data_IF_576638984070
#
_entry.id   IF_576638984070
#
_cell.length_a   1.000
_cell.length_b   1.000
_cell.length_c   1.000
_cell.angle_alpha   90.00
_cell.angle_beta   90.00
_cell.angle_gamma   90.00
#
_symmetry.space_group_name_H-M   'P 1'
#
loop_
_entity.id
_entity.type
_entity.pdbx_description
1 polymer ?
#
# COMPACT_ATOMS: atom_id res chain seq x y z
N UNK A 1 -11.90 19.90 6.62
CA UNK A 1 -10.98 20.64 5.38
C UNK A 1 -11.62 20.28 4.14
N UNK A 2 -13.06 20.36 4.21
CA UNK A 2 -13.96 20.26 3.05
C UNK A 2 -14.63 21.81 2.36
N UNK A 3 -13.67 22.99 2.58
CA UNK A 3 -13.59 23.75 1.58
C UNK A 3 -12.63 23.94 0.70
N UNK A 4 -12.41 24.96 -0.04
CA UNK A 4 -11.52 25.10 -0.97
C UNK A 4 -10.21 25.73 -0.29
N UNK A 5 -10.67 26.76 0.65
CA UNK A 5 -9.41 27.71 1.46
C UNK A 5 -8.37 26.38 1.82
N UNK A 6 -9.67 25.60 2.94
CA UNK A 6 -8.87 24.26 3.86
C UNK A 6 -7.67 23.81 2.79
N UNK A 7 -8.36 23.43 1.64
CA UNK A 7 -7.65 22.27 0.93
C UNK A 7 -6.16 23.72 0.25
N UNK A 8 -6.42 24.58 -0.07
CA UNK A 8 -4.95 25.59 -0.76
C UNK A 8 -4.26 25.52 1.00
N UNK A 9 -4.92 25.88 1.80
CA UNK A 9 -3.69 25.88 3.34
C UNK A 9 -2.38 24.50 3.38
N UNK A 10 -3.36 23.56 3.15
CA UNK A 10 -3.05 22.19 3.14
C UNK A 10 -2.01 22.04 2.42
N UNK A 11 -2.75 22.08 0.70
CA UNK A 11 -1.62 22.16 -0.11
C UNK A 11 -0.74 22.78 -0.17
N UNK A 12 -0.43 24.07 0.41
CA UNK A 12 0.71 24.97 0.23
C UNK A 12 1.92 24.56 1.38
N UNK A 13 1.32 23.33 2.22
CA UNK A 13 2.08 22.89 3.33
C UNK A 13 2.52 21.70 2.82
N UNK A 14 1.32 20.86 2.67
CA UNK A 14 1.68 19.51 2.04
C UNK A 14 2.29 18.80 0.49
N UNK A 15 2.99 18.33 0.48
CA UNK A 15 2.82 17.82 -1.26
C UNK A 15 1.97 16.70 -1.63
N UNK A 16 0.45 17.04 -1.80
CA UNK A 16 -0.84 16.29 -1.84
C UNK A 16 -0.15 15.06 -3.21
N UNK A 17 0.17 15.47 -4.09
CA UNK A 17 0.55 14.61 -5.11
C UNK A 17 1.43 13.03 -4.28
N UNK A 18 2.82 13.56 -3.52
CA UNK A 18 3.08 12.35 -2.91
C UNK A 18 2.30 11.98 -1.65
N UNK A 19 1.84 12.49 -0.91
CA UNK A 19 0.60 12.29 -0.15
C UNK A 19 -0.19 11.03 -0.88
N UNK A 20 -1.00 11.42 -1.91
CA UNK A 20 -1.35 10.59 -2.69
C UNK A 20 -1.05 9.24 -3.02
N UNK A 21 0.32 9.62 -3.26
CA UNK A 21 1.27 8.11 -4.20
C UNK A 21 1.59 7.60 -2.93
N UNK A 22 1.74 7.80 -1.51
CA UNK A 22 2.27 7.46 -0.63
C UNK A 22 0.89 6.33 0.31
N UNK A 23 -0.27 6.89 -0.21
CA UNK A 23 -1.52 5.72 0.66
C UNK A 23 -2.03 5.20 -0.39
N UNK A 24 -1.50 5.31 -1.91
CA UNK A 24 -2.18 4.53 -2.65
C UNK A 24 -1.18 3.67 -2.82
N UNK A 25 -0.21 2.85 -2.80
CA UNK A 25 0.95 2.17 -2.38
C UNK A 25 0.77 1.36 -0.64
N UNK A 26 0.72 2.31 -0.18
CA UNK A 26 0.23 1.26 1.59
C UNK A 26 -1.14 0.64 1.76
N UNK A 27 -2.17 0.99 0.73
CA UNK A 27 -3.48 0.97 0.19
C UNK A 27 -3.27 -0.51 -0.76
N UNK A 28 -2.80 -0.28 -1.72
CA UNK A 28 -2.54 -1.61 -2.81
C UNK A 28 -1.66 -2.69 -2.17
N UNK A 29 -0.83 -2.35 -1.51
CA UNK A 29 -0.03 -3.54 -1.06
C UNK A 29 -0.50 -3.72 0.70
N UNK A 30 -1.71 -3.34 1.06
CA UNK A 30 -2.41 -4.37 1.81
C UNK A 30 -1.27 -3.84 3.57
N UNK A 31 -0.83 -3.04 3.99
CA UNK A 31 0.33 -2.49 4.90
C UNK A 31 -0.52 -2.73 6.03
N UNK A 32 0.12 -3.66 6.69
CA UNK A 32 -1.14 -4.03 7.95
C UNK A 32 -0.10 -3.55 9.46
N UNK A 33 0.79 -2.64 9.06
CA UNK A 33 1.56 -1.88 10.78
C UNK A 33 2.01 -0.37 9.67
N UNK A 34 0.95 0.46 9.67
CA UNK A 34 0.72 1.75 9.43
C UNK A 34 1.64 2.26 10.07
N UNK A 35 1.57 2.05 11.21
CA UNK A 35 2.47 2.71 12.86
C UNK A 35 3.95 3.44 12.36
N UNK A 36 4.38 2.63 11.51
CA UNK A 36 5.80 3.17 11.06
C UNK A 36 5.69 4.19 10.26
N UNK A 37 5.12 5.52 10.31
CA UNK A 37 5.37 6.49 9.48
C UNK A 37 6.50 7.64 9.52
N UNK A 38 7.16 7.97 8.60
CA UNK A 38 8.16 9.00 8.63
C UNK A 38 7.49 9.86 7.41
N UNK A 39 7.95 10.80 7.76
CA UNK A 39 8.07 12.65 6.57
C UNK A 39 9.18 13.27 7.08
N UNK A 40 8.87 14.34 6.36
CA UNK A 40 10.17 15.21 6.13
C UNK A 40 9.61 16.63 5.67
N UNK A 41 10.08 17.60 5.56
CA UNK A 41 9.93 18.94 5.82
C UNK A 41 11.41 19.67 5.02
N UNK A 42 11.73 19.82 3.92
CA UNK A 42 12.51 20.59 3.45
C UNK A 42 12.71 21.92 3.66
N UNK A 43 13.85 22.63 4.14
CA UNK A 43 13.67 24.44 4.44
C UNK A 43 12.68 24.83 3.57
N UNK A 44 12.79 25.07 2.48
CA UNK A 44 11.88 25.57 1.50
C UNK A 44 10.78 25.16 0.67
N UNK A 45 10.81 23.74 1.89
CA UNK A 45 9.33 22.92 0.88
C UNK A 45 8.62 22.48 1.38
N UNK A 46 7.52 21.68 1.07
CA UNK A 46 6.38 20.96 1.50
C UNK A 46 6.50 19.69 2.46
N UNK A 47 5.75 19.77 3.09
CA UNK A 47 5.92 18.04 4.22
C UNK A 47 5.62 17.03 2.99
N UNK A 48 6.60 15.94 2.99
CA UNK A 48 6.39 14.64 2.24
C UNK A 48 6.59 12.96 3.31
N UNK A 49 5.94 12.22 2.85
CA UNK A 49 5.81 11.09 3.63
C UNK A 49 7.35 9.92 3.08
N UNK A 50 7.76 9.11 3.19
CA UNK A 50 8.66 8.75 3.29
C UNK A 50 7.89 7.23 3.37
N UNK A 51 7.89 6.54 1.99
CA UNK A 51 7.61 5.01 1.68
C UNK A 51 8.57 3.98 2.24
N UNK A 52 8.87 3.28 3.41
CA UNK A 52 9.86 2.49 4.14
C UNK A 52 9.00 1.50 4.71
N UNK A 53 9.58 0.27 5.47
CA UNK A 53 8.63 -0.61 6.31
C UNK A 53 7.52 -1.85 5.83
N UNK A 54 7.61 -1.95 4.48
CA UNK A 54 6.17 -2.77 3.19
C UNK A 54 6.44 -4.25 3.88
N UNK A 55 7.43 -4.55 4.57
CA UNK A 55 7.35 -6.44 4.89
C UNK A 55 6.30 -6.63 5.20
N UNK A 56 5.20 -5.90 6.44
CA UNK A 56 3.94 -6.33 7.12
C UNK A 56 2.63 -6.40 5.65
N UNK A 57 3.27 -6.86 4.87
CA UNK A 57 2.01 -6.55 3.43
C UNK A 57 1.56 -8.17 2.76
N UNK A 58 0.38 -7.94 2.36
CA UNK A 58 0.00 -9.34 1.92
C UNK A 58 -0.38 -10.47 2.67
N UNK A 59 -1.06 -9.83 3.97
CA UNK A 59 -1.00 -11.14 4.59
C UNK A 59 -2.44 -11.88 4.85
N UNK A 60 -2.49 -13.61 5.02
CA UNK A 60 -4.15 -13.93 4.55
C UNK A 60 -4.99 -13.81 5.06
N UNK A 61 -5.06 -13.03 6.06
CA UNK A 61 -6.63 -13.12 6.52
C UNK A 61 -6.92 -11.24 6.31
N UNK A 62 -6.07 -10.15 5.66
CA UNK A 62 -6.42 -8.61 5.13
C UNK A 62 -7.26 -9.12 4.00
N UNK A 63 -7.21 -10.23 3.02
CA UNK A 63 -7.46 -10.67 2.20
C UNK A 63 -8.59 -10.29 1.12
N UNK A 64 -9.88 -10.46 2.06
CA UNK A 64 -10.70 -10.08 1.81
C UNK A 64 -11.49 -8.86 2.03
N UNK A 65 -10.40 -7.84 2.84
CA UNK A 65 -11.42 -6.64 3.28
C UNK A 65 -10.18 -5.62 2.97
N UNK A 66 -10.28 -4.80 1.93
CA UNK A 66 -9.53 -3.31 2.10
C UNK A 66 -10.23 -2.69 2.82
N UNK A 67 -11.32 -2.78 3.74
CA UNK A 67 -12.16 -1.93 4.49
C UNK A 67 -11.12 -1.66 5.86
N UNK A 68 -10.19 -2.12 5.89
CA UNK A 68 -8.78 -1.90 7.08
C UNK A 68 -7.67 -0.51 6.44
N UNK A 69 -7.83 -0.56 5.28
CA UNK A 69 -6.41 -0.32 4.06
C UNK A 69 -6.91 0.96 3.60
N UNK A 70 -8.38 1.52 3.62
CA UNK A 70 -8.64 2.73 2.91
C UNK A 70 -8.18 4.12 4.16
N UNK A 71 -7.27 4.80 3.73
CA UNK A 71 -7.09 5.76 4.87
C UNK A 71 -8.15 7.22 5.07
N UNK A 72 -9.25 6.34 5.14
CA UNK A 72 -10.43 7.48 5.08
C UNK A 72 -11.30 7.00 6.17
N UNK A 73 -11.20 6.10 7.28
CA UNK A 73 -11.61 5.55 8.28
C UNK A 73 -10.81 5.43 9.44
N UNK A 74 -11.07 6.72 10.34
CA UNK A 74 -10.05 7.23 11.20
C UNK A 74 -10.19 6.03 12.30
N UNK A 75 -11.07 4.98 12.33
CA UNK A 75 -11.49 3.89 13.13
C UNK A 75 -11.03 2.66 12.70
N UNK A 76 -10.53 2.37 11.56
CA UNK A 76 -10.37 0.94 10.98
C UNK A 76 -9.55 0.22 11.51
N UNK A 77 -8.27 1.02 12.15
CA UNK A 77 -7.14 0.57 13.04
C UNK A 77 -7.01 0.74 14.75
N UNK A 78 -8.24 0.96 14.89
CA UNK A 78 -8.67 1.58 16.41
C UNK A 78 -7.87 2.83 16.71
N UNK A 79 -8.05 3.13 17.95
CA UNK A 79 -7.13 4.11 18.67
C UNK A 79 -6.02 4.51 18.35
N UNK A 80 -5.05 3.80 17.84
CA UNK A 80 -3.93 3.77 18.04
C UNK A 80 -3.08 4.80 16.61
N UNK A 81 -4.35 4.25 15.17
CA UNK A 81 -3.88 4.65 14.33
C UNK A 81 -4.49 6.02 14.12
N UNK A 82 -5.15 6.51 14.67
CA UNK A 82 -5.97 7.63 14.84
C UNK A 82 -5.45 9.16 14.00
N UNK A 83 -3.88 8.98 14.70
CA UNK A 83 -3.27 10.27 13.83
C UNK A 83 -2.54 10.37 12.32
N UNK A 84 -2.63 8.99 11.99
CA UNK A 84 -1.95 8.88 10.62
C UNK A 84 -3.14 8.65 9.76
N UNK A 85 -4.58 8.56 10.12
CA UNK A 85 -5.36 8.85 9.02
C UNK A 85 -6.01 9.48 9.03
N UNK A 86 -6.09 10.58 10.44
CA UNK A 86 -7.25 11.58 10.16
C UNK A 86 -6.91 12.95 9.18
N UNK A 87 -5.22 13.23 8.71
CA UNK A 87 -5.13 13.92 7.54
C UNK A 87 -6.39 13.40 6.12
N UNK A 88 -5.88 11.83 6.08
CA UNK A 88 -6.73 11.27 4.36
C UNK A 88 -8.01 11.54 4.77
N UNK A 89 -8.83 11.15 5.94
CA UNK A 89 -10.05 10.78 6.07
C UNK A 89 -10.35 12.41 6.42
N UNK A 90 -10.33 13.56 6.46
CA UNK A 90 -10.36 14.73 5.91
C UNK A 90 -10.44 15.17 4.93
N UNK A 91 -9.31 15.24 4.02
CA UNK A 91 -8.83 15.63 2.83
C UNK A 91 -9.73 14.94 1.42
N UNK A 92 -10.08 13.57 1.69
CA UNK A 92 -10.46 12.66 0.62
C UNK A 92 -12.14 13.29 0.52
N UNK A 93 -12.61 14.34 1.96
CA UNK A 93 -13.84 15.17 1.71
C UNK A 93 -13.63 16.16 0.73
N UNK A 94 -12.90 16.63 0.52
CA UNK A 94 -12.45 18.01 -0.68
C UNK A 94 -12.27 17.10 -1.80
N UNK A 95 -13.61 17.57 -2.65
CA UNK A 95 -13.86 16.94 -4.52
C UNK A 95 -12.41 17.28 -5.10
N UNK A 96 -11.53 17.81 -4.71
CA UNK A 96 -10.34 18.11 -5.47
C UNK A 96 -9.19 17.41 -5.26
N UNK A 97 -9.13 17.04 -3.99
CA UNK A 97 -8.28 16.00 -3.12
C UNK A 97 -8.69 14.20 -3.86
N UNK A 98 -10.20 14.40 -3.49
CA UNK A 98 -10.69 13.17 -4.17
C UNK A 98 -10.39 12.63 -5.20
N UNK A 99 -10.41 13.55 -6.14
CA UNK A 99 -9.79 13.27 -7.61
C UNK A 99 -9.10 13.18 -8.03
N UNK A 100 -8.09 13.48 -7.43
CA UNK A 100 -6.51 13.53 -7.11
C UNK A 100 -5.75 11.92 -6.38
N UNK A 101 -6.66 11.58 -6.01
CA UNK A 101 -6.43 10.29 -4.69
C UNK A 101 -6.72 9.37 -6.13
N UNK A 102 -8.24 9.15 -6.56
CA UNK A 102 -8.87 8.49 -7.64
C UNK A 102 -8.06 8.57 -8.40
N UNK A 103 -7.23 9.70 -9.13
CA UNK A 103 -6.65 9.65 -10.38
C UNK A 103 -5.27 8.96 -10.43
N UNK A 104 -4.65 9.38 -9.19
CA UNK A 104 -3.27 8.73 -8.97
C UNK A 104 -3.47 7.29 -8.40
N UNK A 105 -4.33 6.50 -7.75
CA UNK A 105 -4.76 5.38 -8.09
C UNK A 105 -4.98 4.05 -8.88
N UNK A 106 -6.06 4.91 -10.07
CA UNK A 106 -6.51 4.47 -11.18
C UNK A 106 -4.66 4.88 -11.85
N UNK A 107 -3.95 5.43 -12.16
CA UNK A 107 -2.80 5.35 -12.80
C UNK A 107 -2.05 4.40 -12.37
N UNK A 108 -1.79 4.31 -11.27
CA UNK A 108 -0.63 2.99 -10.77
C UNK A 108 -1.67 1.59 -10.45
N UNK A 109 -2.83 1.58 -10.60
CA UNK A 109 -3.33 -0.15 -10.88
C UNK A 109 -3.35 -0.26 -12.84
N UNK A 110 -3.80 0.92 -13.31
CA UNK A 110 -3.17 0.98 -15.12
C UNK A 110 -1.74 0.70 -15.34
N UNK A 111 -1.10 1.07 -14.89
CA UNK A 111 0.29 1.82 -16.02
C UNK A 111 1.49 0.40 -14.10
N UNK A 112 1.61 0.58 -13.11
CA UNK A 112 2.45 0.86 -12.41
C UNK A 112 2.37 -0.82 -11.60
N UNK A 113 1.18 -1.38 -11.16
CA UNK A 113 0.56 -2.50 -10.22
C UNK A 113 0.60 -3.26 -11.69
N UNK A 114 0.53 -3.57 -12.47
CA UNK A 114 -0.06 -4.05 -13.37
C UNK A 114 0.68 -5.86 -12.81
N UNK A 115 -0.42 -6.76 -12.95
CA UNK A 115 0.00 -8.03 -12.61
C UNK A 115 1.62 -8.87 -13.17
N UNK A 116 1.43 -8.76 -14.18
CA UNK A 116 2.51 -8.87 -15.21
C UNK A 116 3.83 -8.35 -15.24
N UNK A 117 3.91 -7.05 -14.79
CA UNK A 117 4.34 -6.06 -14.62
C UNK A 117 5.31 -6.56 -13.00
N UNK A 118 4.56 -6.30 -12.35
CA UNK A 118 4.63 -6.91 -10.75
C UNK A 118 5.38 -8.36 -10.63
N UNK A 119 5.13 -8.96 -11.44
CA UNK A 119 5.66 -10.57 -10.93
C UNK A 119 6.84 -10.47 -12.00
N UNK A 120 6.98 -9.84 -13.36
CA UNK A 120 8.80 -9.81 -13.86
C UNK A 120 9.43 -8.94 -12.81
N UNK A 121 8.75 -7.97 -11.81
CA UNK A 121 9.99 -7.30 -10.50
C UNK A 121 10.51 -8.26 -9.90
N UNK A 122 9.29 -8.79 -8.85
CA UNK A 122 9.74 -10.15 -8.21
C UNK A 122 10.26 -10.83 -8.77
N UNK A 123 10.19 -11.36 -10.00
CA UNK A 123 10.91 -13.01 -10.61
C UNK A 123 12.77 -12.37 -10.49
N UNK A 124 12.72 -11.08 -11.10
CA UNK A 124 14.23 -10.42 -10.96
C UNK A 124 14.90 -10.60 -9.76
N UNK A 125 13.77 -9.75 -8.63
CA UNK A 125 14.37 -10.08 -7.02
C UNK A 125 15.26 -10.90 -7.05
N UNK A 126 13.65 -12.06 -6.75
CA UNK A 126 14.40 -13.90 -6.84
C UNK A 126 14.91 -13.87 -7.02
N UNK A 127 15.51 -13.89 -8.78
CA UNK A 127 16.83 -14.15 -9.71
C UNK A 127 18.31 -13.89 -8.75
N UNK A 128 18.17 -12.67 -8.47
CA UNK A 128 19.50 -11.82 -8.02
C UNK A 128 19.57 -12.44 -6.08
N UNK A 129 18.65 -12.80 -5.65
CA UNK A 129 18.83 -13.76 -4.23
C UNK A 129 18.83 -15.00 -3.97
N UNK A 130 18.46 -16.06 -4.61
CA UNK A 130 18.30 -17.24 -5.15
C UNK A 130 19.29 -17.96 -4.91
N UNK A 131 20.63 -17.59 -4.75
CA UNK A 131 22.41 -18.39 -4.56
C UNK A 131 22.72 -18.41 -3.73
N UNK A 132 22.23 -17.10 -2.29
CA UNK A 132 22.33 -16.98 -1.10
C UNK A 132 21.31 -17.30 0.28
N UNK A 133 20.22 -17.71 -0.52
CA UNK A 133 19.17 -18.12 0.39
C UNK A 133 19.36 -19.45 1.01
N UNK A 134 20.00 -20.66 0.30
CA UNK A 134 20.40 -21.37 1.16
C UNK A 134 21.35 -21.29 2.33
N UNK A 135 22.51 -20.57 2.08
CA UNK A 135 23.02 -20.02 3.03
C UNK A 135 22.44 -18.71 4.39
N UNK A 136 21.36 -18.32 3.80
CA UNK A 136 20.54 -17.59 4.57
C UNK A 136 19.19 -17.98 5.91
N UNK A 137 19.18 -19.49 4.92
CA UNK A 137 18.19 -20.44 5.92
C UNK A 137 18.82 -21.22 6.75
N UNK A 138 20.37 -21.87 6.38
CA UNK A 138 20.87 -22.56 7.24
C UNK A 138 21.60 -21.62 8.44
N UNK A 139 21.81 -20.65 8.11
CA UNK A 139 22.46 -19.23 9.38
C UNK A 139 21.38 -19.17 10.28
N UNK A 140 20.19 -19.01 10.02
CA UNK A 140 19.35 -18.04 10.93
C UNK A 140 17.92 -19.43 11.33
N UNK A 141 17.75 -20.74 10.43
CA UNK A 141 17.39 -21.79 11.00
C UNK A 141 17.24 -22.07 12.50
N UNK A 142 18.64 -22.30 13.01
CA UNK A 142 19.04 -22.92 13.79
C UNK A 142 19.14 -21.90 14.84
N UNK A 143 18.99 -20.35 14.61
CA UNK A 143 19.22 -19.29 16.26
C UNK A 143 17.40 -18.92 16.41
N UNK A 144 16.69 -19.28 15.46
CA UNK A 144 15.17 -18.50 15.26
C UNK A 144 14.29 -19.42 16.40
N UNK A 145 15.01 -20.70 16.24
CA UNK A 145 14.12 -21.95 16.99
C UNK A 145 13.70 -20.93 18.94
N UNK A 146 13.77 -19.97 19.34
CA UNK A 146 13.49 -19.19 20.16
C UNK A 146 13.04 -18.36 19.85
N UNK A 147 12.19 -17.89 18.60
CA UNK A 147 12.25 -16.02 18.35
C UNK A 147 11.04 -16.00 17.39
N UNK A 148 10.47 -16.54 16.73
CA UNK A 148 9.14 -16.46 16.06
C UNK A 148 8.98 -17.19 15.16
N UNK A 149 7.57 -17.75 14.19
CA UNK A 149 7.20 -18.29 13.61
C UNK A 149 7.33 -17.61 12.00
N UNK A 150 8.43 -16.72 11.83
CA UNK A 150 9.19 -15.83 10.46
C UNK A 150 10.21 -16.78 10.03
N UNK A 151 10.77 -17.40 9.99
CA UNK A 151 11.78 -18.35 10.18
C UNK A 151 11.67 -19.41 8.61
N UNK A 152 12.45 -19.77 8.17
CA UNK A 152 11.95 -20.44 6.52
C UNK A 152 12.79 -22.13 7.28
N UNK A 153 11.93 -22.64 6.66
CA UNK A 153 12.67 -24.25 6.95
C UNK A 153 13.65 -25.25 5.92
N UNK A 154 13.25 -24.39 4.82
CA UNK A 154 13.88 -25.25 3.84
C UNK A 154 13.52 -24.22 2.53
N UNK A 155 14.37 -24.54 1.68
CA UNK A 155 14.56 -23.77 0.32
C UNK A 155 12.77 -24.35 -0.64
N UNK A 156 12.40 -25.03 -0.63
CA UNK A 156 10.77 -25.20 -0.83
C UNK A 156 9.98 -24.53 -0.04
N UNK A 157 10.21 -24.07 1.34
CA UNK A 157 9.14 -22.98 1.76
C UNK A 157 9.41 -22.23 1.09
N UNK A 158 10.64 -21.20 0.80
CA UNK A 158 10.92 -20.56 0.50
C UNK A 158 10.32 -20.11 -1.35
N UNK A 159 10.49 -20.74 -1.70
CA UNK A 159 9.68 -21.07 -3.01
C UNK A 159 7.87 -21.10 -3.43
N UNK A 160 7.77 -21.58 -1.98
CA UNK A 160 6.06 -21.50 -1.90
C UNK A 160 5.85 -20.49 -0.97
N UNK A 161 6.46 -19.27 -0.93
CA UNK A 161 6.25 -18.09 -0.24
C UNK A 161 6.23 -17.25 -1.24
N UNK A 162 7.40 -17.45 -2.47
CA UNK A 162 7.07 -16.72 -3.65
C UNK A 162 6.09 -17.16 -4.09
N UNK A 163 5.64 -18.27 -4.70
CA UNK A 163 4.49 -18.32 -5.28
C UNK A 163 3.10 -17.95 -4.86
N UNK A 164 3.03 -17.60 -3.72
CA UNK A 164 2.15 -17.47 -2.91
C UNK A 164 2.01 -15.86 -3.06
N UNK A 165 3.33 -15.01 -2.82
CA UNK A 165 3.45 -13.68 -3.35
C UNK A 165 3.19 -13.37 -4.88
N UNK A 166 3.29 -14.39 -5.60
CA UNK A 166 2.87 -14.42 -7.40
C UNK A 166 1.58 -14.24 -7.48
N UNK A 167 0.90 -15.04 -6.93
CA UNK A 167 -0.90 -15.22 -6.68
C UNK A 167 -1.39 -13.85 -5.85
N UNK A 168 -0.98 -13.23 -5.12
CA UNK A 168 -1.66 -12.27 -4.23
C UNK A 168 -1.29 -11.02 -4.99
N UNK A 169 0.00 -11.05 -6.12
CA UNK A 169 -0.02 -9.90 -7.06
C UNK A 169 -0.66 -9.98 -8.05
N UNK A 170 -1.36 -11.33 -8.82
CA UNK A 170 -2.29 -11.30 -9.64
C UNK A 170 -3.39 -10.98 -9.42
N UNK A 171 -4.24 -11.58 -8.00
CA UNK A 171 -5.63 -11.63 -7.59
C UNK A 171 -5.80 -9.93 -6.77
N UNK A 172 -4.61 -9.40 -6.21
CA UNK A 172 -4.74 -8.24 -5.72
C UNK A 172 -5.24 -6.68 -6.39
N UNK A 173 -5.13 -7.06 -8.09
CA UNK A 173 -5.17 -5.91 -8.83
C UNK A 173 -6.90 -5.66 -8.92
N UNK A 174 -7.51 -6.72 -9.10
CA UNK A 174 -8.94 -6.48 -8.99
C UNK A 174 -9.49 -6.28 -7.55
N UNK A 175 -9.06 -7.21 -6.70
CA UNK A 175 -9.53 -6.67 -5.44
C UNK A 175 -9.38 -4.96 -5.09
N UNK A 176 -8.12 -5.00 -5.17
CA UNK A 176 -7.92 -3.27 -5.07
C UNK A 176 -9.32 -2.41 -5.95
N UNK A 177 -9.04 -2.85 -7.12
CA UNK A 177 -10.23 -1.92 -8.06
C UNK A 177 -11.69 -1.78 -7.47
N UNK A 178 -12.29 -3.14 -7.04
CA UNK A 178 -13.14 -3.20 -6.39
C UNK A 178 -13.49 -2.57 -4.98
N UNK A 179 -11.95 -2.64 -3.89
CA UNK A 179 -12.08 -1.95 -2.91
C UNK A 179 -12.53 -0.06 -3.15
N UNK A 180 -12.15 0.09 -3.76
CA UNK A 180 -11.53 1.99 -4.42
C UNK A 180 -13.19 1.79 -4.71
N UNK A 181 -13.67 1.29 -5.26
CA UNK A 181 -15.14 1.32 -6.25
C UNK A 181 -15.76 1.53 -4.80
N UNK A 182 -16.06 0.45 -4.10
CA UNK A 182 -16.65 0.36 -2.75
C UNK A 182 -16.28 1.81 -1.92
N UNK A 183 -14.93 1.87 -1.53
CA UNK A 183 -14.82 2.78 -0.35
C UNK A 183 -14.79 4.12 -0.45
N UNK A 184 -14.93 4.33 -1.38
CA UNK A 184 -14.94 5.95 -2.11
C UNK A 184 -16.95 5.83 -2.65
N UNK A 185 -17.30 5.20 -2.56
CA UNK A 185 -18.54 5.36 -3.35
C UNK A 185 -19.07 5.51 -5.00
N UNK A 186 -18.02 5.24 -5.41
CA UNK A 186 -17.88 5.73 -6.89
C UNK A 186 -19.00 5.41 -8.03
N UNK A 187 -19.49 6.34 -8.37
CA UNK A 187 -20.25 5.97 -9.82
C UNK A 187 -19.82 5.09 -10.52
N UNK A 188 -20.97 4.65 -11.38
CA UNK A 188 -20.17 3.66 -12.62
C UNK A 188 -19.73 4.24 -13.90
N UNK A 189 -20.11 6.08 -13.69
CA UNK A 189 -19.61 6.88 -14.80
C UNK A 189 -17.76 7.21 -14.05
N UNK A 190 -17.77 7.65 -13.20
CA UNK A 190 -16.34 7.67 -12.49
C UNK A 190 -15.94 6.63 -12.93
N UNK A 191 -16.20 5.27 -12.06
CA UNK A 191 -15.79 3.84 -12.51
C UNK A 191 -15.08 4.00 -13.95
N UNK A 192 -15.85 3.91 -14.70
CA UNK A 192 -15.89 3.66 -16.65
C UNK A 192 -14.77 4.95 -16.97
N UNK A 193 -14.65 5.99 -16.33
CA UNK A 193 -13.80 7.17 -16.42
C UNK A 193 -12.36 6.63 -16.34
N UNK A 194 -11.79 6.19 -15.00
CA UNK A 194 -10.39 5.80 -14.31
C UNK A 194 -10.76 4.45 -14.58
N UNK A 195 -10.95 3.55 -14.52
CA UNK A 195 -10.40 2.19 -14.64
C UNK A 195 -11.00 1.74 -15.67
N UNK A 196 -10.25 1.75 -16.94
CA UNK A 196 -10.52 1.31 -18.23
C UNK A 196 -10.28 0.00 -18.02
N UNK A 197 -11.38 -0.91 -18.46
CA UNK A 197 -10.04 -2.49 -18.81
C UNK A 197 -9.24 -2.92 -19.94
#
# INVERSE_FOLDING_TARGET
MTTDEDYEYVDSQVDLQELANYWVVETYFDQFDPMNIKFYKPVDGKWRWILFDLDQTFFDWSYTTIKWDLPFDPYAHGNNYYLNTTLMSNLIKNPKFRSLYIETFAYHLNNTFKPDRMNKILDKMVKEIESEMPYHIDRWYKESISVSSYTLDNMNEWYNNINYLKKQLKERHSIAINSIKKGLDLTDEEYKKYFKN
#
